data_IF_285609716018
#
_entry.id   IF_285609716018
#
_cell.length_a   1.000
_cell.length_b   1.000
_cell.length_c   1.000
_cell.angle_alpha   90.00
_cell.angle_beta   90.00
_cell.angle_gamma   90.00
#
_symmetry.space_group_name_H-M   'P 1'
#
loop_
_entity.id
_entity.type
_entity.pdbx_description
1 polymer ?
#
# COMPACT_ATOMS: atom_id res chain seq x y z
N UNK A 1 87.52 -9.66 6.81
CA UNK A 1 87.93 -8.54 5.81
C UNK A 1 85.86 -8.59 5.46
N UNK A 2 85.23 -7.90 5.75
CA UNK A 2 83.32 -7.30 5.14
C UNK A 2 82.79 -7.94 5.67
N UNK A 3 81.35 -7.22 6.25
CA UNK A 3 80.44 -8.10 6.86
C UNK A 3 79.21 -8.74 5.88
N UNK A 4 78.70 -9.47 5.92
CA UNK A 4 77.37 -9.98 5.18
C UNK A 4 76.32 -9.50 6.09
N UNK A 5 75.36 -8.57 5.29
CA UNK A 5 73.91 -8.21 6.13
C UNK A 5 73.08 -8.94 4.87
N UNK A 6 72.31 -9.77 5.17
CA UNK A 6 71.30 -10.64 4.32
C UNK A 6 70.03 -9.77 5.26
N UNK A 7 69.88 -9.09 4.52
CA UNK A 7 68.10 -8.59 5.05
C UNK A 7 67.25 -9.35 4.71
N UNK A 8 66.61 -10.19 5.77
CA UNK A 8 65.57 -10.72 5.66
C UNK A 8 63.76 -9.94 5.12
N UNK A 9 63.81 -10.12 3.79
CA UNK A 9 62.01 -9.23 3.40
C UNK A 9 61.28 -9.92 4.34
N UNK A 10 59.89 -9.70 5.30
CA UNK A 10 58.82 -10.26 5.49
C UNK A 10 58.09 -9.60 4.36
N UNK A 11 57.57 -10.66 3.72
CA UNK A 11 56.37 -10.53 2.90
C UNK A 11 54.93 -10.81 3.15
N UNK A 12 54.70 -9.52 3.15
CA UNK A 12 53.26 -9.89 4.66
C UNK A 12 52.25 -10.40 3.34
N UNK A 13 51.63 -11.32 2.84
CA UNK A 13 50.66 -11.44 1.70
C UNK A 13 49.04 -11.03 2.44
N UNK A 14 48.64 -10.08 2.71
CA UNK A 14 47.41 -10.05 2.61
C UNK A 14 46.60 -10.45 1.58
N UNK A 15 46.07 -12.07 2.06
CA UNK A 15 44.86 -12.61 1.36
C UNK A 15 43.41 -11.30 1.02
N UNK A 16 43.34 -11.44 0.10
CA UNK A 16 42.04 -10.56 -0.23
C UNK A 16 41.07 -11.86 0.12
N UNK A 17 39.92 -12.00 1.01
CA UNK A 17 38.96 -12.66 1.24
C UNK A 17 37.88 -11.79 0.22
N UNK A 18 37.53 -12.53 -1.16
CA UNK A 18 36.75 -11.64 -1.54
C UNK A 18 35.57 -12.09 -1.09
N UNK A 19 34.95 -10.69 -0.32
CA UNK A 19 33.48 -10.66 0.51
C UNK A 19 32.31 -10.99 -0.33
N UNK A 20 31.53 -11.86 0.11
CA UNK A 20 30.67 -12.32 -0.79
C UNK A 20 29.69 -11.78 -0.34
N UNK A 21 29.41 -10.27 -0.97
CA UNK A 21 28.17 -9.28 -0.78
C UNK A 21 26.62 -10.38 -0.69
N UNK A 22 26.54 -10.59 0.51
CA UNK A 22 25.56 -11.30 0.55
C UNK A 22 24.37 -10.62 -0.23
N UNK A 23 23.85 -11.18 -0.55
CA UNK A 23 22.39 -10.24 -1.54
C UNK A 23 21.54 -10.25 -0.76
N UNK A 24 21.10 -8.95 -0.19
CA UNK A 24 20.30 -8.91 0.43
C UNK A 24 18.79 -9.37 0.09
N UNK A 25 19.18 -10.56 1.19
CA UNK A 25 17.58 -11.38 1.39
C UNK A 25 16.47 -10.79 1.75
N UNK A 26 15.92 -9.83 0.97
CA UNK A 26 14.26 -9.18 1.48
C UNK A 26 13.72 -10.19 0.76
N UNK A 27 12.63 -10.80 1.85
CA UNK A 27 11.94 -12.06 1.24
C UNK A 27 10.59 -11.03 0.25
N UNK A 28 10.61 -11.67 -0.38
CA UNK A 28 9.22 -11.06 -1.45
C UNK A 28 7.89 -11.04 -0.56
N UNK A 29 8.05 -10.23 0.44
CA UNK A 29 6.19 -10.30 0.69
C UNK A 29 4.98 -10.74 0.11
N UNK A 30 4.35 -11.62 0.12
CA UNK A 30 2.97 -12.09 -0.37
C UNK A 30 2.35 -11.28 0.08
N UNK A 31 1.82 -10.49 -1.25
CA UNK A 31 0.98 -9.06 -0.47
C UNK A 31 -0.10 -9.44 -0.61
N UNK A 32 -0.78 -10.40 -0.58
CA UNK A 32 -1.86 -11.74 -0.61
C UNK A 32 -2.32 -10.54 1.18
N UNK A 33 -4.00 -9.83 1.06
CA UNK A 33 -4.70 -9.51 2.22
C UNK A 33 -4.75 -10.52 3.34
N UNK A 34 -4.86 -10.54 4.45
CA UNK A 34 -4.41 -11.36 5.85
C UNK A 34 -6.56 -11.61 6.13
N UNK A 35 -7.03 -10.54 5.73
CA UNK A 35 -8.99 -10.35 5.74
C UNK A 35 -9.37 -10.21 4.21
N UNK A 36 -9.98 -11.62 3.92
CA UNK A 36 -10.79 -11.56 2.91
C UNK A 36 -9.76 -11.11 1.49
N UNK A 37 -9.01 -12.64 1.20
CA UNK A 37 -7.95 -13.03 0.45
C UNK A 37 -8.29 -12.97 -1.28
N UNK A 38 -10.15 -13.07 -1.33
CA UNK A 38 -10.39 -12.63 -2.12
C UNK A 38 -10.90 -11.12 -2.97
N UNK A 39 -10.53 -10.72 -2.31
CA UNK A 39 -11.12 -8.98 -2.30
C UNK A 39 -10.94 -8.76 -3.23
N UNK A 40 -11.81 -8.01 -4.92
CA UNK A 40 -11.56 -7.46 -5.85
C UNK A 40 -10.14 -6.41 -6.42
N UNK A 41 -9.38 -6.41 -7.15
CA UNK A 41 -8.16 -6.40 -7.18
C UNK A 41 -8.29 -4.69 -7.68
N UNK A 42 -7.48 -3.48 -7.16
CA UNK A 42 -7.69 -2.32 -7.67
C UNK A 42 -7.74 -2.41 -9.41
N UNK A 43 -8.23 -1.32 -9.51
CA UNK A 43 -8.81 -0.82 -11.00
C UNK A 43 -7.61 -0.81 -12.20
N UNK A 44 -7.27 -1.37 -13.17
CA UNK A 44 -6.03 -0.86 -13.63
C UNK A 44 -5.78 -0.17 -13.79
N UNK A 45 -6.54 0.87 -14.51
CA UNK A 45 -6.45 2.60 -14.76
C UNK A 45 -5.43 2.67 -13.45
N UNK A 46 -5.89 2.99 -12.30
CA UNK A 46 -5.68 3.18 -11.20
C UNK A 46 -3.87 2.90 -10.77
N UNK A 47 -3.71 1.43 -11.10
CA UNK A 47 -2.58 0.82 -10.84
C UNK A 47 -1.49 1.91 -12.00
N UNK A 48 -1.66 2.24 -13.22
CA UNK A 48 -1.24 2.58 -14.65
C UNK A 48 -1.15 3.94 -14.51
N UNK A 49 -1.57 5.12 -13.27
CA UNK A 49 -1.42 6.27 -13.24
C UNK A 49 0.05 6.23 -12.88
N UNK A 50 0.58 7.76 -14.04
CA UNK A 50 1.83 8.38 -13.52
C UNK A 50 2.00 9.18 -11.78
N UNK A 51 2.93 9.04 -11.56
CA UNK A 51 3.01 9.62 -10.26
C UNK A 51 2.21 10.68 -9.69
N UNK A 52 2.57 11.88 -11.01
CA UNK A 52 1.88 13.07 -11.06
C UNK A 52 0.48 13.20 -10.65
N UNK A 53 -0.43 11.79 -11.20
CA UNK A 53 -1.60 11.46 -11.66
C UNK A 53 -2.29 11.12 -9.98
N UNK A 54 -1.22 10.85 -9.19
CA UNK A 54 -1.59 9.46 -7.67
C UNK A 54 -3.10 10.53 -7.33
N UNK A 55 -2.95 11.72 -6.71
CA UNK A 55 -4.22 12.37 -6.32
C UNK A 55 -5.59 11.71 -6.63
N UNK A 56 -6.13 11.45 -7.84
CA UNK A 56 -6.81 10.77 -8.71
C UNK A 56 -6.91 9.58 -7.68
N UNK A 57 -6.26 8.48 -7.85
CA UNK A 57 -5.82 7.33 -7.23
C UNK A 57 -6.29 7.35 -5.59
N UNK A 58 -5.39 8.13 -5.31
CA UNK A 58 -6.14 8.77 -3.44
C UNK A 58 -7.71 9.13 -3.36
N UNK A 59 -8.55 10.42 -4.58
CA UNK A 59 -9.39 10.14 -4.07
C UNK A 59 -10.38 9.01 -4.53
N UNK A 60 -10.23 7.79 -5.50
CA UNK A 60 -10.90 7.37 -5.71
C UNK A 60 -10.70 5.71 -4.65
N UNK A 61 -9.57 5.85 -3.92
CA UNK A 61 -9.66 5.01 -3.23
C UNK A 61 -10.72 5.47 -1.34
N UNK A 62 -10.21 6.62 -1.22
CA UNK A 62 -11.34 7.08 -0.17
C UNK A 62 -12.47 7.35 -0.13
N UNK A 63 -13.15 7.28 -1.69
CA UNK A 63 -14.33 7.24 -2.09
C UNK A 63 -14.57 5.63 -1.45
N UNK A 64 -13.88 4.71 -1.86
CA UNK A 64 -14.20 3.24 -1.88
C UNK A 64 -14.32 2.71 -0.53
N UNK A 65 -13.38 3.20 0.22
CA UNK A 65 -13.06 3.37 1.85
C UNK A 65 -14.52 3.77 2.45
N UNK A 66 -15.19 5.18 1.77
CA UNK A 66 -16.35 5.40 2.75
C UNK A 66 -17.52 4.90 2.44
N UNK A 67 -17.70 4.33 0.96
CA UNK A 67 -18.89 3.62 0.58
C UNK A 67 -18.76 2.29 1.35
N UNK A 68 -17.69 1.40 1.80
CA UNK A 68 -16.90 0.51 2.16
C UNK A 68 -17.74 0.86 3.91
N UNK A 69 -17.05 1.32 4.18
CA UNK A 69 -17.47 1.58 5.98
C UNK A 69 -18.98 2.01 6.48
N UNK A 70 -19.64 2.78 5.01
CA UNK A 70 -21.04 3.00 5.18
C UNK A 70 -21.86 1.58 4.94
N UNK A 71 -21.69 0.86 3.87
CA UNK A 71 -22.23 -0.45 3.30
C UNK A 71 -22.21 -1.48 4.86
N UNK A 72 -21.34 -1.50 5.45
CA UNK A 72 -21.30 -2.42 7.23
C UNK A 72 -22.26 -1.74 7.60
N UNK A 73 -21.52 -0.44 8.33
CA UNK A 73 -23.09 -0.05 8.74
C UNK A 73 -24.80 0.22 8.95
N UNK A 74 -24.70 0.11 7.50
CA UNK A 74 -26.15 0.03 6.86
C UNK A 74 -26.42 -1.47 7.05
N UNK A 75 -25.73 -2.61 6.79
CA UNK A 75 -26.66 -3.58 6.43
C UNK A 75 -26.03 -4.27 8.10
N UNK A 76 -25.67 -3.39 8.94
CA UNK A 76 -25.28 -3.97 10.13
C UNK A 76 -24.15 -5.52 10.10
N UNK A 77 -23.32 -5.40 9.00
CA UNK A 77 -22.45 -6.77 8.70
C UNK A 77 -21.08 -6.11 8.08
N UNK A 78 -20.14 -7.25 8.47
CA UNK A 78 -18.98 -7.27 7.85
C UNK A 78 -18.55 -8.56 7.10
N UNK A 79 -19.31 -9.18 6.47
CA UNK A 79 -18.89 -9.72 5.49
C UNK A 79 -18.07 -9.45 4.34
N UNK A 80 -17.15 -10.24 3.62
CA UNK A 80 -16.40 -9.95 2.83
C UNK A 80 -17.01 -9.04 1.60
N UNK A 81 -17.92 -9.63 1.05
CA UNK A 81 -18.50 -8.59 -0.12
C UNK A 81 -18.95 -7.23 0.42
N UNK A 82 -19.56 -7.15 1.52
CA UNK A 82 -20.07 -5.70 2.01
C UNK A 82 -18.54 -4.72 2.38
N UNK A 83 -17.33 -5.55 3.08
CA UNK A 83 -16.66 -4.64 4.05
C UNK A 83 -15.29 -4.76 2.48
N UNK A 84 -15.61 -5.78 1.15
CA UNK A 84 -14.83 -5.44 0.27
C UNK A 84 -15.35 -5.79 -0.67
N UNK A 85 -16.20 -4.29 -0.98
CA UNK A 85 -17.18 -4.68 -2.28
C UNK A 85 -16.09 -4.48 -3.86
N UNK A 86 -17.20 -4.92 -4.82
CA UNK A 86 -16.77 -4.24 -6.38
C UNK A 86 -16.26 -2.89 -6.37
N UNK A 87 -15.61 -2.41 -6.74
CA UNK A 87 -14.45 -1.29 -7.22
C UNK A 87 -15.43 0.17 -7.93
N UNK A 88 -16.48 -0.73 -8.79
CA UNK A 88 -17.13 0.19 -10.04
C UNK A 88 -18.44 1.07 -9.13
N UNK A 89 -18.55 1.53 -8.16
CA UNK A 89 -19.24 1.81 -7.28
C UNK A 89 -18.35 3.02 -7.09
N UNK A 90 -17.38 2.89 -6.75
CA UNK A 90 -16.47 4.26 -6.11
C UNK A 90 -15.52 4.64 -7.41
N UNK A 91 -15.41 3.89 -8.74
CA UNK A 91 -15.39 4.46 -9.99
C UNK A 91 -16.27 5.55 -11.21
N UNK A 92 -17.64 4.67 -10.17
CA UNK A 92 -18.77 5.59 -10.94
C UNK A 92 -18.74 6.80 -10.27
N UNK A 93 -18.57 7.05 -9.30
CA UNK A 93 -18.65 8.62 -8.17
C UNK A 93 -17.26 9.13 -8.84
N UNK A 94 -15.83 8.70 -8.96
CA UNK A 94 -15.23 9.48 -9.69
C UNK A 94 -15.04 9.61 -10.86
N UNK A 95 -15.24 9.16 -11.86
CA UNK A 95 -15.63 9.23 -13.66
C UNK A 95 -16.76 10.42 -13.49
N UNK A 96 -17.88 10.29 -12.52
CA UNK A 96 -19.06 11.31 -12.92
C UNK A 96 -18.74 12.67 -12.66
N UNK A 97 -18.23 12.53 -11.27
CA UNK A 97 -17.60 14.09 -10.28
C UNK A 97 -16.35 14.90 -10.29
N UNK A 98 -15.10 14.26 -10.51
CA UNK A 98 -14.27 14.46 -10.48
C UNK A 98 -13.13 14.08 -11.79
N UNK A 99 -13.44 13.39 -12.78
CA UNK A 99 -12.63 12.89 -13.83
C UNK A 99 -11.96 14.43 -14.79
N UNK A 100 -12.96 16.06 -15.00
CA UNK A 100 -12.68 16.82 -15.18
C UNK A 100 -12.12 17.58 -13.97
N UNK A 101 -12.04 17.52 -13.08
CA UNK A 101 -11.99 17.93 -11.93
C UNK A 101 -10.76 18.89 -11.42
N UNK A 102 -10.03 20.45 -11.42
CA UNK A 102 -9.12 20.52 -10.81
C UNK A 102 -8.40 19.74 -9.83
N UNK A 103 -6.93 19.72 -9.71
CA UNK A 103 -5.89 19.15 -8.52
C UNK A 103 -6.93 19.99 -7.44
N UNK A 104 -7.34 21.10 -7.08
CA UNK A 104 -7.53 21.60 -5.97
C UNK A 104 -8.79 20.85 -5.39
N UNK A 105 -9.56 20.45 -6.08
CA UNK A 105 -11.46 19.94 -5.89
C UNK A 105 -10.82 18.75 -5.73
N UNK A 106 -9.95 17.87 -6.35
CA UNK A 106 -9.58 16.46 -5.91
C UNK A 106 -9.14 16.56 -4.59
N UNK A 107 -8.19 16.98 -4.45
CA UNK A 107 -7.54 17.13 -2.90
C UNK A 107 -8.63 17.57 -1.99
N UNK A 108 -9.68 18.81 -1.96
CA UNK A 108 -10.57 19.28 -1.35
C UNK A 108 -11.58 17.60 -0.89
N UNK A 109 -11.77 16.94 -2.07
CA UNK A 109 -13.09 16.03 -1.45
C UNK A 109 -12.29 14.53 -1.23
N UNK A 110 -10.98 14.41 -1.77
CA UNK A 110 -10.06 13.56 -0.64
C UNK A 110 -10.13 13.64 1.00
N UNK A 111 -10.29 15.08 0.71
CA UNK A 111 -9.93 15.70 2.45
C UNK A 111 -11.92 14.87 3.28
N UNK A 112 -12.92 15.40 2.42
CA UNK A 112 -14.10 15.07 3.15
C UNK A 112 -14.21 13.64 2.68
N UNK A 113 -13.63 12.57 1.95
CA UNK A 113 -14.57 11.23 2.21
C UNK A 113 -13.18 10.59 3.30
N UNK A 114 -12.30 11.23 3.26
CA UNK A 114 -11.68 10.22 4.38
C UNK A 114 -12.08 10.64 5.52
N UNK A 115 -12.99 12.14 6.10
CA UNK A 115 -13.33 12.64 7.16
C UNK A 115 -14.64 11.29 7.01
N UNK A 116 -15.68 11.45 6.30
CA UNK A 116 -16.56 10.92 6.20
C UNK A 116 -16.23 9.12 6.58
N UNK A 117 -15.51 8.69 5.91
CA UNK A 117 -14.93 7.20 6.54
C UNK A 117 -14.33 6.86 7.95
N UNK A 118 -13.66 8.23 7.95
CA UNK A 118 -13.12 8.00 9.48
C UNK A 118 -14.51 7.88 10.63
N UNK A 119 -15.40 9.10 10.36
CA UNK A 119 -16.96 8.90 11.38
C UNK A 119 -17.37 7.38 11.09
N UNK A 120 -17.68 6.91 10.14
CA UNK A 120 -18.21 5.41 9.89
C UNK A 120 -17.72 4.17 10.26
N UNK A 121 -16.03 4.53 9.79
CA UNK A 121 -15.61 3.69 10.90
C UNK A 121 -15.51 3.55 12.44
N UNK A 122 -15.76 4.16 13.40
CA UNK A 122 -15.80 4.25 14.70
C UNK A 122 -17.12 3.03 14.92
N UNK A 123 -18.25 3.14 13.81
CA UNK A 123 -19.78 2.15 13.85
C UNK A 123 -19.20 1.08 13.47
N UNK A 124 -18.43 0.81 12.42
CA UNK A 124 -17.97 -0.32 11.40
C UNK A 124 -17.30 -0.98 12.68
N UNK A 125 -16.31 -0.58 13.13
CA UNK A 125 -15.11 -1.21 13.50
C UNK A 125 -16.35 -2.75 14.61
N UNK A 126 -16.81 -2.20 15.44
CA UNK A 126 -17.13 -3.00 16.62
C UNK A 126 -18.23 -4.55 15.62
N UNK A 127 -18.62 -4.11 14.45
CA UNK A 127 -19.25 -4.89 13.47
C UNK A 127 -18.29 -5.72 13.24
N UNK A 128 -16.91 -5.55 12.54
CA UNK A 128 -16.12 -6.36 11.78
C UNK A 128 -15.30 -6.85 12.95
N UNK A 129 -15.00 -6.54 14.13
CA UNK A 129 -14.42 -7.03 14.90
C UNK A 129 -14.86 -8.66 15.63
N UNK A 130 -16.22 -7.92 15.74
CA UNK A 130 -17.01 -9.15 16.42
C UNK A 130 -16.89 -10.59 15.01
N UNK A 131 -16.64 -10.30 14.14
CA UNK A 131 -16.61 -11.62 13.32
C UNK A 131 -14.72 -11.87 13.20
N UNK A 132 -14.34 -11.15 12.93
CA UNK A 132 -12.82 -11.09 13.32
C UNK A 132 -12.62 -10.68 11.29
N UNK A 133 -13.20 -9.89 10.63
CA UNK A 133 -12.89 -9.33 10.04
C UNK A 133 -12.80 -7.87 9.55
N UNK A 134 -12.26 -7.56 10.67
CA UNK A 134 -11.58 -5.77 10.97
C UNK A 134 -10.16 -5.74 10.61
#
# INVERSE_FOLDING_TARGET
MIRVVVTAGLIVVFGATAGIAERSLIPTLDNQPDVCPDQSPEPQWMQELEVRESHKRLLTQQIYRAQSMQRIVEAQSCECPTRYPPWEAAEGVYFENFATSEYWEIVEATSEYRRQANELRREAMPICEAVGNW
#
